data_IF_490528015877
#
_entry.id   IF_490528015877
#
_cell.length_a   1.000
_cell.length_b   1.000
_cell.length_c   1.000
_cell.angle_alpha   90.00
_cell.angle_beta   90.00
_cell.angle_gamma   90.00
#
_symmetry.space_group_name_H-M   'P 1'
#
loop_
_entity.id
_entity.type
_entity.pdbx_description
1 polymer ?
#
# COMPACT_ATOMS: atom_id res chain seq x y z
N UNK A 1 60.41 -0.33 25.30
CA UNK A 1 59.42 -1.48 26.14
C UNK A 1 58.81 -1.87 24.74
N UNK A 2 59.08 -2.82 24.35
CA UNK A 2 58.40 -3.78 22.91
C UNK A 2 57.36 -4.62 24.06
N UNK A 3 56.13 -4.08 23.60
CA UNK A 3 55.09 -4.64 23.67
C UNK A 3 54.98 -5.53 22.66
N UNK A 4 54.43 -7.06 23.25
CA UNK A 4 54.79 -8.11 22.19
C UNK A 4 52.80 -7.80 21.84
N UNK A 5 52.51 -8.24 20.74
CA UNK A 5 51.20 -8.78 20.42
C UNK A 5 51.31 -10.18 20.69
N UNK A 6 50.08 -10.94 21.01
CA UNK A 6 49.99 -12.22 21.17
C UNK A 6 48.88 -12.23 19.79
N UNK A 7 49.39 -13.76 19.05
CA UNK A 7 49.03 -14.14 17.78
C UNK A 7 47.51 -14.84 18.65
N UNK A 8 46.43 -14.72 18.42
CA UNK A 8 45.76 -15.52 18.78
C UNK A 8 45.01 -16.52 17.69
N UNK A 9 45.49 -17.53 17.71
CA UNK A 9 44.93 -18.64 16.48
C UNK A 9 43.28 -18.77 16.42
N UNK A 10 42.72 -18.40 15.39
CA UNK A 10 41.46 -18.87 15.47
C UNK A 10 41.88 -20.04 14.64
N UNK A 11 41.30 -21.23 15.71
CA UNK A 11 40.87 -22.43 15.63
C UNK A 11 39.93 -22.77 14.52
N UNK A 12 39.27 -22.69 13.16
CA UNK A 12 38.28 -23.15 12.71
C UNK A 12 37.77 -24.18 12.92
N UNK A 13 37.32 -24.70 13.77
CA UNK A 13 36.59 -26.02 13.50
C UNK A 13 35.34 -25.95 13.19
N UNK A 14 34.94 -26.07 12.09
CA UNK A 14 33.81 -25.85 10.98
C UNK A 14 32.64 -27.49 11.40
N UNK A 15 32.47 -27.12 12.46
CA UNK A 15 31.09 -28.06 13.38
C UNK A 15 29.80 -27.28 12.55
N UNK A 16 29.26 -28.24 11.56
CA UNK A 16 27.56 -28.11 11.22
C UNK A 16 26.99 -28.17 12.31
N UNK A 17 26.86 -27.08 12.94
CA UNK A 17 25.23 -27.30 13.96
C UNK A 17 24.80 -28.60 14.27
N UNK A 18 24.94 -29.53 15.19
CA UNK A 18 23.85 -30.40 15.48
C UNK A 18 21.99 -30.32 15.54
N UNK A 19 21.54 -31.32 14.66
CA UNK A 19 20.09 -31.33 14.11
C UNK A 19 19.35 -31.16 15.54
N UNK A 20 19.99 -31.84 16.76
CA UNK A 20 19.32 -31.39 17.95
C UNK A 20 19.37 -29.49 18.60
N UNK A 21 21.09 -29.19 18.50
CA UNK A 21 20.91 -27.66 18.50
C UNK A 21 19.81 -26.78 17.73
N UNK A 22 19.80 -27.32 16.34
CA UNK A 22 18.96 -26.41 15.62
C UNK A 22 17.44 -26.51 15.94
N UNK A 23 16.88 -27.73 16.34
CA UNK A 23 15.90 -27.81 17.24
C UNK A 23 15.49 -27.25 18.12
N UNK A 24 16.27 -27.30 18.66
CA UNK A 24 16.14 -26.65 20.44
C UNK A 24 16.05 -24.87 19.81
N UNK A 25 16.86 -24.56 18.99
CA UNK A 25 17.08 -23.38 18.42
C UNK A 25 15.57 -22.94 18.15
N UNK A 26 15.07 -23.37 17.18
CA UNK A 26 13.53 -23.39 16.74
C UNK A 26 12.75 -23.38 17.77
N UNK A 27 12.86 -24.70 18.77
CA UNK A 27 11.54 -24.60 19.88
C UNK A 27 12.12 -22.90 20.82
N UNK A 28 12.97 -22.55 20.85
CA UNK A 28 13.42 -21.01 21.73
C UNK A 28 13.03 -19.62 20.97
N UNK A 29 12.24 -20.14 19.91
CA UNK A 29 12.10 -18.91 18.45
C UNK A 29 10.34 -18.98 19.05
N UNK A 30 10.19 -20.59 18.83
CA UNK A 30 8.84 -20.56 18.34
C UNK A 30 7.65 -20.51 19.90
N UNK A 31 8.13 -20.61 20.90
CA UNK A 31 7.54 -20.33 22.21
C UNK A 31 7.50 -19.04 22.53
N UNK A 32 8.18 -18.20 22.47
CA UNK A 32 7.83 -16.35 22.56
C UNK A 32 6.86 -16.46 21.46
N UNK A 33 6.88 -16.65 20.05
CA UNK A 33 6.14 -16.19 18.96
C UNK A 33 4.60 -16.90 19.23
N UNK A 34 4.42 -18.10 19.71
CA UNK A 34 3.33 -18.73 20.62
C UNK A 34 2.81 -17.90 21.28
N UNK A 35 3.56 -17.43 22.25
CA UNK A 35 2.92 -16.57 23.15
C UNK A 35 2.11 -15.11 22.53
N UNK A 36 3.03 -14.74 22.23
CA UNK A 36 2.81 -13.65 21.42
C UNK A 36 1.52 -13.32 20.56
N UNK A 37 1.41 -14.21 19.94
CA UNK A 37 0.56 -15.06 19.24
C UNK A 37 -1.28 -15.62 19.87
N UNK A 38 -0.88 -15.86 20.81
CA UNK A 38 -1.56 -16.66 21.56
C UNK A 38 -2.26 -15.56 22.38
N UNK A 39 -2.23 -14.67 23.04
CA UNK A 39 -2.40 -13.51 24.01
C UNK A 39 -3.37 -12.82 23.32
N UNK A 40 -3.29 -12.87 22.04
CA UNK A 40 -4.31 -12.22 20.94
C UNK A 40 -5.56 -12.89 20.09
N UNK A 41 -5.06 -14.10 20.55
CA UNK A 41 -6.34 -15.47 19.83
C UNK A 41 -7.30 -15.12 21.14
N UNK A 42 -6.59 -15.18 22.44
CA UNK A 42 -7.75 -15.75 23.58
C UNK A 42 -8.89 -15.03 23.23
N UNK A 43 -9.04 -13.90 23.02
CA UNK A 43 -10.25 -12.73 23.24
C UNK A 43 -11.15 -12.96 21.75
N UNK A 44 -10.81 -14.01 20.86
CA UNK A 44 -11.87 -13.96 19.70
C UNK A 44 -12.25 -15.53 19.24
N UNK A 45 -11.69 -16.20 20.32
CA UNK A 45 -12.24 -17.74 19.70
C UNK A 45 -13.16 -18.50 20.26
N UNK A 46 -14.47 -18.56 19.36
CA UNK A 46 -15.66 -20.03 19.55
C UNK A 46 -15.07 -20.76 18.88
N UNK A 47 -14.61 -21.74 19.90
CA UNK A 47 -13.98 -23.49 18.96
C UNK A 47 -14.20 -23.89 17.72
N UNK A 48 -13.41 -24.25 17.19
CA UNK A 48 -13.07 -25.16 16.37
C UNK A 48 -11.96 -25.75 15.66
N UNK A 49 -11.31 -26.87 15.76
CA UNK A 49 -10.06 -26.63 15.40
C UNK A 49 -9.49 -26.92 13.68
N UNK A 50 -10.45 -26.89 13.08
CA UNK A 50 -10.44 -26.30 11.24
C UNK A 50 -10.48 -25.07 11.28
N UNK A 51 -10.81 -23.83 12.47
CA UNK A 51 -10.24 -22.91 12.05
C UNK A 51 -8.85 -22.07 11.73
N UNK A 52 -7.84 -23.20 12.55
CA UNK A 52 -6.36 -21.93 12.77
C UNK A 52 -5.92 -22.05 11.27
N UNK A 53 -5.97 -23.04 10.33
CA UNK A 53 -5.26 -22.82 9.21
C UNK A 53 -5.88 -22.08 8.09
N UNK A 54 -7.15 -21.72 8.20
CA UNK A 54 -8.02 -21.13 7.49
C UNK A 54 -7.22 -19.19 8.11
N UNK A 55 -6.97 -18.97 9.29
CA UNK A 55 -6.67 -17.45 9.44
C UNK A 55 -5.24 -17.21 9.03
N UNK A 56 -4.26 -18.50 9.20
CA UNK A 56 -3.02 -18.17 8.63
C UNK A 56 -3.21 -17.42 6.96
N UNK A 57 -4.11 -17.72 5.97
CA UNK A 57 -4.22 -17.59 4.64
C UNK A 57 -4.07 -16.47 4.34
N UNK A 58 -4.87 -15.33 5.07
CA UNK A 58 -4.89 -13.51 4.80
C UNK A 58 -3.29 -13.24 5.18
N UNK A 59 -3.07 -13.58 6.46
CA UNK A 59 -1.59 -13.27 6.79
C UNK A 59 -0.45 -13.53 6.03
N UNK A 60 -0.99 -14.88 5.08
CA UNK A 60 0.49 -15.04 4.40
C UNK A 60 0.46 -14.03 2.92
N UNK A 61 -0.95 -13.45 2.47
CA UNK A 61 -0.63 -12.59 1.23
C UNK A 61 -0.53 -10.94 1.97
N UNK A 62 -0.79 -10.77 3.14
CA UNK A 62 -0.08 -9.91 3.81
C UNK A 62 1.69 -9.55 3.54
N UNK A 63 1.76 -10.81 4.15
CA UNK A 63 3.93 -10.93 4.02
C UNK A 63 4.12 -11.37 2.58
N UNK A 64 3.08 -12.03 1.43
CA UNK A 64 3.54 -11.97 1.02
C UNK A 64 3.76 -10.18 -0.10
N UNK A 65 2.76 -9.41 0.33
CA UNK A 65 2.78 -7.77 0.13
C UNK A 65 4.19 -7.13 0.53
N UNK A 66 4.18 -6.91 2.13
CA UNK A 66 5.35 -6.71 2.84
C UNK A 66 6.82 -7.18 2.19
N UNK A 67 6.43 -8.51 1.72
CA UNK A 67 8.09 -8.95 1.06
C UNK A 67 7.99 -8.36 -0.09
N UNK A 68 7.28 -8.21 -1.21
CA UNK A 68 6.98 -7.33 -2.40
C UNK A 68 7.68 -6.28 -2.19
N UNK A 69 7.11 -5.24 -1.29
CA UNK A 69 7.44 -3.81 -0.69
C UNK A 69 8.73 -4.19 -0.18
N UNK A 70 9.21 -4.74 0.78
CA UNK A 70 10.81 -4.60 1.19
C UNK A 70 11.48 -4.87 -0.11
N UNK A 71 11.69 -6.08 -1.30
CA UNK A 71 12.30 -6.15 -2.31
C UNK A 71 12.35 -4.88 -3.00
N UNK A 72 10.96 -4.43 -3.24
CA UNK A 72 11.50 -2.97 -4.16
C UNK A 72 12.07 -1.90 -3.30
N UNK A 73 12.27 -1.99 -2.26
CA UNK A 73 13.33 -1.21 -1.72
C UNK A 73 14.95 -1.58 -2.25
N UNK A 74 14.74 -2.96 -1.89
CA UNK A 74 16.46 -3.49 -1.97
C UNK A 74 17.24 -3.18 -3.63
N UNK A 75 15.55 -3.79 -4.82
CA UNK A 75 15.98 -3.87 -6.21
C UNK A 75 16.04 -2.27 -6.52
N UNK A 76 15.65 -0.94 -5.92
CA UNK A 76 15.92 0.13 -5.67
C UNK A 76 17.21 0.75 -5.32
N UNK A 77 17.83 -0.08 -4.40
CA UNK A 77 18.70 0.30 -3.90
C UNK A 77 20.36 -0.08 -4.78
N UNK A 78 20.04 -1.51 -5.56
CA UNK A 78 20.67 -1.81 -6.89
C UNK A 78 20.81 -1.13 -7.86
N UNK A 79 19.75 -0.10 -8.23
CA UNK A 79 19.57 0.14 -9.20
C UNK A 79 18.55 -0.32 -10.45
N UNK A 80 17.95 -1.63 -10.11
CA UNK A 80 16.76 -2.32 -11.04
C UNK A 80 15.60 -1.60 -10.12
N UNK A 81 15.40 -0.29 -11.21
CA UNK A 81 14.47 0.43 -10.45
C UNK A 81 13.04 0.03 -11.45
N UNK A 82 13.28 -1.50 -12.74
CA UNK A 82 12.25 -1.69 -13.06
C UNK A 82 11.23 -2.53 -12.24
N UNK A 83 12.11 -3.65 -11.64
CA UNK A 83 12.28 -4.67 -10.87
C UNK A 83 11.36 -4.25 -9.55
N UNK A 84 11.67 -3.02 -8.77
CA UNK A 84 11.51 -2.56 -7.71
C UNK A 84 9.91 -1.80 -8.04
N UNK A 85 9.52 -1.49 -9.20
CA UNK A 85 8.34 -0.87 -9.70
C UNK A 85 7.49 -1.97 -9.63
N UNK A 86 7.70 -2.97 -10.18
CA UNK A 86 6.95 -4.18 -10.85
C UNK A 86 6.55 -4.64 -9.28
N UNK A 87 7.71 -4.43 -8.66
CA UNK A 87 7.07 -4.69 -6.64
C UNK A 87 6.29 -4.51 -6.32
N UNK A 88 6.06 -3.13 -6.25
CA UNK A 88 5.28 -2.38 -5.62
C UNK A 88 3.88 -2.78 -6.54
N UNK A 89 3.62 -2.61 -7.63
CA UNK A 89 2.56 -3.16 -8.29
C UNK A 89 1.81 -5.26 -7.93
N UNK A 90 2.59 -5.70 -7.81
CA UNK A 90 2.69 -7.19 -7.26
C UNK A 90 1.84 -6.79 -5.58
N UNK A 91 2.84 -6.06 -5.23
CA UNK A 91 2.29 -5.95 -4.08
C UNK A 91 0.40 -5.96 -3.69
N UNK A 92 0.89 -4.71 -4.87
CA UNK A 92 -0.78 -4.48 -5.05
C UNK A 92 -1.83 -5.06 -4.33
N UNK A 93 -1.64 -6.29 -5.73
CA UNK A 93 -2.35 -7.13 -6.11
C UNK A 93 -2.46 -8.48 -4.39
N UNK A 94 -1.39 -8.58 -4.20
CA UNK A 94 -1.47 -9.11 -2.72
C UNK A 94 -2.02 -8.79 -1.52
N UNK A 95 -2.40 -7.20 -1.34
CA UNK A 95 -2.82 -6.71 -0.82
C UNK A 95 -4.50 -6.84 -1.12
N UNK A 96 -4.52 -6.62 -2.09
CA UNK A 96 -6.49 -6.42 -2.97
C UNK A 96 -6.70 -7.95 -2.39
N UNK A 97 -6.07 -9.00 -2.30
CA UNK A 97 -5.86 -10.45 -2.17
C UNK A 97 -6.34 -10.72 -0.62
N UNK A 98 -5.65 -10.32 0.41
CA UNK A 98 -5.94 -10.56 1.76
C UNK A 98 -7.25 -10.14 2.18
N UNK A 99 -7.65 -8.66 1.76
CA UNK A 99 -8.70 -7.92 2.42
C UNK A 99 -9.73 -8.38 1.94
N UNK A 100 -10.11 -9.69 0.40
CA UNK A 100 -10.57 -9.85 -0.18
C UNK A 100 -10.79 -11.23 0.68
N UNK A 101 -9.52 -12.55 0.64
CA UNK A 101 -9.67 -13.81 1.59
C UNK A 101 -10.39 -13.31 2.79
N UNK A 102 -9.31 -12.51 3.73
CA UNK A 102 -10.35 -12.40 5.25
C UNK A 102 -12.10 -12.17 5.06
N UNK A 103 -12.32 -11.64 3.97
CA UNK A 103 -13.93 -11.49 4.49
C UNK A 103 -14.66 -13.05 3.98
N UNK A 104 -14.13 -13.57 2.80
CA UNK A 104 -15.03 -14.23 2.36
C UNK A 104 -14.69 -15.55 3.12
N UNK A 105 -13.54 -15.75 3.64
CA UNK A 105 -13.33 -17.09 5.17
C UNK A 105 -13.85 -16.65 6.50
N UNK A 106 -14.37 -15.49 6.51
CA UNK A 106 -14.84 -14.86 8.12
C UNK A 106 -13.64 -14.40 8.94
N UNK A 107 -12.26 -14.82 8.56
CA UNK A 107 -11.21 -14.61 9.42
C UNK A 107 -10.58 -13.02 9.58
N UNK A 108 -11.23 -12.24 9.91
CA UNK A 108 -11.06 -11.40 9.79
C UNK A 108 -10.43 -10.58 11.51
N UNK A 109 -9.02 -10.34 12.11
CA UNK A 109 -8.85 -10.43 13.74
C UNK A 109 -8.08 -8.74 13.41
N UNK A 110 -8.12 -8.26 15.16
CA UNK A 110 -7.45 -7.46 15.24
C UNK A 110 -6.06 -7.02 14.73
N UNK A 111 -5.43 -8.09 15.03
CA UNK A 111 -4.03 -8.65 14.71
C UNK A 111 -4.10 -8.36 12.89
N UNK A 112 -4.60 -9.12 12.19
CA UNK A 112 -4.95 -9.23 11.29
C UNK A 112 -4.46 -7.28 10.47
N UNK A 113 -5.65 -6.94 10.89
CA UNK A 113 -5.89 -5.36 10.38
C UNK A 113 -4.61 -4.32 10.52
N UNK A 114 -4.03 -4.92 11.90
CA UNK A 114 -2.65 -4.15 12.47
C UNK A 114 -1.47 -4.21 11.61
N UNK A 115 -1.34 -6.00 11.23
CA UNK A 115 0.04 -6.34 10.16
C UNK A 115 -0.51 -5.99 9.18
N UNK A 116 -1.83 -5.77 8.05
CA UNK A 116 -2.25 -5.20 7.20
C UNK A 116 -1.45 -3.48 7.17
N UNK A 117 -1.84 -3.17 8.13
CA UNK A 117 -1.40 -1.50 7.96
C UNK A 117 0.29 -1.36 8.02
N UNK A 118 1.02 -2.24 8.59
CA UNK A 118 2.14 -2.32 8.76
C UNK A 118 2.86 -2.56 7.56
N UNK A 119 2.28 -3.72 6.72
CA UNK A 119 3.02 -4.14 5.17
C UNK A 119 2.11 -3.13 4.52
N UNK A 120 1.62 -2.40 4.84
CA UNK A 120 0.68 -1.30 4.08
C UNK A 120 1.97 0.10 4.24
N UNK A 121 2.47 0.41 4.93
CA UNK A 121 3.40 1.17 5.40
C UNK A 121 4.85 0.93 4.58
N UNK A 122 4.98 -0.01 4.48
CA UNK A 122 6.40 -0.45 3.68
C UNK A 122 5.78 -0.41 2.53
N UNK A 123 4.57 -1.07 2.03
CA UNK A 123 5.10 -2.19 0.28
C UNK A 123 4.49 -0.51 -0.16
N UNK A 124 3.80 0.80 -0.14
CA UNK A 124 2.84 1.84 -0.30
C UNK A 124 3.36 3.07 -0.10
N UNK A 125 3.89 3.11 1.46
CA UNK A 125 4.29 4.66 2.11
C UNK A 125 6.18 4.41 1.80
N UNK A 126 7.00 3.82 2.26
CA UNK A 126 8.42 3.19 1.98
C UNK A 126 8.89 3.14 1.08
N UNK A 127 8.36 2.00 0.24
CA UNK A 127 8.75 1.82 -1.12
C UNK A 127 8.93 2.49 -1.90
N UNK A 128 7.96 3.21 -2.66
CA UNK A 128 7.77 4.23 -3.85
C UNK A 128 8.32 5.32 -3.30
N UNK A 129 8.59 5.81 -1.79
CA UNK A 129 9.24 7.13 -1.52
C UNK A 129 11.10 7.00 -2.21
N UNK A 130 11.27 5.75 -1.55
CA UNK A 130 12.69 5.21 -1.79
C UNK A 130 13.40 4.43 -3.25
N UNK A 131 12.11 4.17 -3.51
CA UNK A 131 12.42 4.02 -5.31
C UNK A 131 12.96 4.93 -5.84
N UNK A 132 11.28 5.86 -5.62
CA UNK A 132 11.62 7.27 -6.79
C UNK A 132 12.82 7.85 -5.98
N UNK A 133 13.37 8.68 -5.31
CA UNK A 133 14.37 8.59 -4.12
C UNK A 133 15.77 8.60 -4.78
N UNK A 134 15.77 7.22 -5.01
CA UNK A 134 17.23 6.31 -5.71
C UNK A 134 17.03 6.35 -7.18
N UNK A 135 15.82 6.76 -7.34
CA UNK A 135 16.02 7.07 -9.56
C UNK A 135 16.10 8.21 -9.46
N UNK A 136 15.56 9.46 -9.12
CA UNK A 136 15.67 10.81 -9.57
C UNK A 136 16.18 12.12 -8.28
N UNK A 137 16.05 11.23 -7.04
CA UNK A 137 15.66 12.73 -6.46
C UNK A 137 17.24 12.78 -5.62
N UNK A 138 18.04 11.79 -5.69
CA UNK A 138 19.29 12.22 -5.22
C UNK A 138 20.46 13.12 -5.60
N UNK A 139 19.79 13.89 -6.78
CA UNK A 139 20.39 15.16 -7.11
C UNK A 139 19.78 16.22 -6.85
N UNK A 140 18.72 16.45 -6.58
CA UNK A 140 18.20 17.65 -5.36
C UNK A 140 18.67 17.79 -4.25
N UNK A 141 19.35 16.87 -3.46
CA UNK A 141 20.14 16.86 -2.28
C UNK A 141 18.99 17.02 -1.22
N UNK A 142 18.92 17.93 -0.35
CA UNK A 142 17.89 18.09 0.53
C UNK A 142 16.64 18.05 0.43
N UNK A 143 16.15 18.82 -0.65
CA UNK A 143 14.57 18.94 -1.22
C UNK A 143 14.72 17.35 -1.73
N UNK A 144 15.09 16.51 -2.40
CA UNK A 144 14.52 15.16 -2.66
C UNK A 144 14.07 14.43 -1.70
N UNK A 145 15.30 14.38 -0.75
CA UNK A 145 14.76 13.66 0.70
C UNK A 145 13.58 14.61 1.75
N UNK A 146 13.66 15.19 1.53
CA UNK A 146 12.53 15.58 2.17
C UNK A 146 10.63 15.80 1.46
N UNK A 147 10.83 15.07 -0.27
CA UNK A 147 9.72 14.89 -0.55
C UNK A 147 9.49 13.25 -0.80
N UNK A 148 10.72 12.47 -0.57
CA UNK A 148 10.16 11.53 -0.17
C UNK A 148 9.82 11.06 1.35
N UNK A 149 10.56 11.58 2.17
CA UNK A 149 9.62 12.06 3.46
C UNK A 149 8.43 12.02 4.02
N UNK A 150 8.03 13.06 3.46
CA UNK A 150 6.48 14.12 3.02
C UNK A 150 5.79 12.76 2.80
N UNK A 151 6.10 12.29 1.59
CA UNK A 151 5.28 11.28 0.86
C UNK A 151 4.99 10.12 1.85
N UNK A 152 5.88 9.88 2.32
CA UNK A 152 5.85 8.50 3.28
C UNK A 152 4.98 8.98 4.55
N UNK A 153 5.36 10.16 5.49
CA UNK A 153 4.94 10.66 6.29
C UNK A 153 3.43 10.53 6.18
N UNK A 154 2.88 11.89 4.42
CA UNK A 154 1.34 11.35 4.50
C UNK A 154 0.77 9.87 4.61
N UNK A 155 1.41 8.99 3.97
CA UNK A 155 1.21 7.40 4.34
C UNK A 155 0.75 7.04 5.12
N UNK A 156 1.81 7.21 6.33
CA UNK A 156 1.66 7.04 7.40
C UNK A 156 0.19 7.82 8.21
N UNK A 157 0.55 8.95 7.94
CA UNK A 157 -1.06 9.60 8.79
C UNK A 157 -2.49 8.99 8.43
N UNK A 158 -1.98 8.98 6.84
CA UNK A 158 -3.19 8.32 6.20
C UNK A 158 -3.74 6.88 7.04
N UNK A 159 -2.67 6.23 7.19
CA UNK A 159 -3.33 4.89 7.91
C UNK A 159 -3.66 4.70 9.00
N UNK A 160 -3.04 5.85 9.97
CA UNK A 160 -2.96 5.92 11.20
C UNK A 160 -4.77 6.60 11.34
N UNK A 161 -4.93 7.18 10.30
CA UNK A 161 -6.58 7.94 10.86
C UNK A 161 -7.48 6.81 10.49
N UNK A 162 -7.01 6.16 9.30
CA UNK A 162 -8.15 4.85 8.93
C UNK A 162 -8.33 4.00 10.09
N UNK A 163 -7.14 3.79 10.39
CA UNK A 163 -7.38 2.53 11.68
C UNK A 163 -8.35 3.45 12.74
N UNK A 164 -7.69 4.47 12.95
CA UNK A 164 -8.86 5.52 14.46
C UNK A 164 -10.33 5.19 13.77
N UNK A 165 -10.62 5.30 12.45
CA UNK A 165 -11.81 5.57 12.29
C UNK A 165 -12.80 4.19 12.31
N UNK A 166 -12.18 2.78 12.03
CA UNK A 166 -12.56 2.00 11.96
C UNK A 166 -12.61 1.18 13.49
N UNK A 167 -12.19 1.87 14.35
CA UNK A 167 -12.28 1.51 15.94
C UNK A 167 -13.47 2.44 16.07
N UNK A 168 -14.08 3.42 16.00
CA UNK A 168 -15.55 4.00 15.86
C UNK A 168 -16.62 3.90 15.33
N UNK A 169 -16.98 2.80 14.34
CA UNK A 169 -18.34 2.35 13.74
C UNK A 169 -18.32 3.44 12.69
N UNK A 170 -17.33 4.84 12.50
CA UNK A 170 -17.83 5.83 11.64
C UNK A 170 -17.31 5.49 9.97
N UNK A 171 -18.34 4.31 9.36
CA UNK A 171 -18.20 4.21 8.10
C UNK A 171 -17.93 4.64 7.14
N UNK A 172 -18.65 6.41 7.58
CA UNK A 172 -19.70 6.94 6.44
C UNK A 172 -18.85 7.66 5.43
N UNK A 173 -17.61 7.70 5.23
CA UNK A 173 -16.99 8.20 4.21
C UNK A 173 -15.53 8.14 3.57
N UNK A 174 -14.88 7.20 3.10
CA UNK A 174 -13.27 7.23 2.47
C UNK A 174 -13.29 8.89 1.62
N UNK A 175 -12.62 9.25 3.10
CA UNK A 175 -11.98 10.45 2.34
C UNK A 175 -10.49 10.37 2.45
N UNK A 176 -9.82 11.08 1.21
CA UNK A 176 -8.06 10.99 0.67
C UNK A 176 -8.22 10.16 -0.22
N UNK A 177 -6.98 10.29 -0.81
CA UNK A 177 -6.52 8.98 -2.06
C UNK A 177 -6.19 7.95 -1.40
N UNK A 178 -6.69 6.65 -1.88
CA UNK A 178 -5.88 5.27 -1.31
C UNK A 178 -4.32 5.17 -1.49
N UNK A 179 -3.41 4.71 -0.47
CA UNK A 179 -1.87 4.50 -0.30
C UNK A 179 -1.97 3.52 -1.08
N UNK A 180 -2.78 2.31 -1.93
CA UNK A 180 -1.90 1.65 -2.87
C UNK A 180 -1.87 2.77 -4.27
N UNK A 181 -3.30 3.43 -4.65
CA UNK A 181 -3.41 3.85 -5.87
C UNK A 181 -2.31 5.70 -6.03
N UNK A 182 -1.79 5.80 -5.08
CA UNK A 182 -0.42 7.01 -4.76
C UNK A 182 0.44 6.22 -5.47
N UNK A 183 0.76 4.92 -4.94
CA UNK A 183 1.93 3.96 -5.16
C UNK A 183 2.19 3.33 -6.53
N UNK A 184 1.17 3.41 -6.78
CA UNK A 184 0.80 2.84 -8.56
C UNK A 184 1.36 4.18 -9.25
N UNK A 185 0.73 5.03 -8.97
CA UNK A 185 1.38 6.37 -9.76
C UNK A 185 2.72 6.57 -9.57
N UNK A 186 3.46 6.59 -8.44
CA UNK A 186 4.78 6.74 -8.21
C UNK A 186 5.68 5.99 -9.17
N UNK A 187 5.28 4.67 -8.91
CA UNK A 187 6.36 3.38 -9.40
C UNK A 187 5.91 2.87 -10.46
N UNK A 188 4.86 3.45 -11.25
CA UNK A 188 4.49 3.58 -12.75
C UNK A 188 5.41 4.54 -13.52
N UNK A 189 5.21 5.83 -12.88
CA UNK A 189 6.03 7.23 -13.51
C UNK A 189 7.83 6.40 -13.00
N UNK A 190 8.12 5.79 -12.24
CA UNK A 190 9.84 5.57 -12.23
C UNK A 190 9.89 4.80 -13.58
N UNK A 191 8.99 3.61 -13.51
CA UNK A 191 8.99 2.50 -14.70
C UNK A 191 8.92 3.01 -15.87
N UNK A 192 8.02 4.14 -16.51
CA UNK A 192 7.82 4.64 -17.58
C UNK A 192 9.24 5.66 -18.31
N UNK A 193 9.96 6.10 -17.28
CA UNK A 193 10.93 7.08 -16.95
C UNK A 193 12.31 6.34 -17.74
N UNK A 194 12.26 5.23 -16.86
CA UNK A 194 13.48 4.35 -16.75
C UNK A 194 12.78 3.30 -18.20
N UNK A 195 11.73 3.36 -18.78
CA UNK A 195 12.03 2.19 -20.00
C UNK A 195 12.02 3.20 -21.36
N UNK A 196 11.34 4.26 -21.32
CA UNK A 196 12.04 5.12 -22.31
C UNK A 196 13.26 6.17 -21.92
N UNK A 197 14.37 5.90 -20.96
CA UNK A 197 15.37 6.66 -21.03
C UNK A 197 15.12 7.61 -20.29
N UNK A 198 13.83 8.80 -19.66
CA UNK A 198 13.98 10.14 -19.71
C UNK A 198 14.87 9.91 -18.36
N UNK A 199 15.27 11.00 -18.13
CA UNK A 199 16.36 11.86 -17.45
C UNK A 199 16.90 13.00 -17.05
N UNK A 200 17.13 14.08 -16.12
CA UNK A 200 17.11 15.13 -16.74
C UNK A 200 16.93 16.01 -15.09
N UNK A 201 17.58 17.54 -15.20
CA UNK A 201 16.75 17.83 -13.46
C UNK A 201 15.69 18.37 -13.63
N UNK A 202 14.52 18.98 -15.11
CA UNK A 202 13.29 18.53 -15.19
C UNK A 202 12.55 17.39 -14.83
N UNK A 203 12.91 16.47 -15.23
CA UNK A 203 12.12 15.25 -14.63
C UNK A 203 12.20 14.94 -13.27
N UNK A 204 13.44 15.48 -12.92
CA UNK A 204 14.02 15.12 -11.19
C UNK A 204 12.56 15.89 -10.15
N UNK A 205 12.67 16.95 -10.76
CA UNK A 205 11.75 17.96 -10.46
C UNK A 205 9.94 17.31 -10.64
N UNK A 206 10.14 16.66 -11.74
CA UNK A 206 8.60 16.16 -11.54
C UNK A 206 8.11 15.27 -11.01
N UNK A 207 9.23 14.51 -10.84
CA UNK A 207 9.18 13.42 -9.84
C UNK A 207 8.87 13.83 -8.03
N UNK A 208 9.56 15.03 -8.06
CA UNK A 208 9.98 15.18 -6.26
C UNK A 208 8.36 16.04 -6.55
N UNK A 209 7.60 16.59 -7.31
CA UNK A 209 6.74 17.56 -7.35
C UNK A 209 5.03 16.37 -7.51
N UNK A 210 5.55 15.32 -7.95
CA UNK A 210 4.55 14.05 -8.17
C UNK A 210 4.50 13.42 -6.80
N UNK A 211 5.25 13.08 -6.13
CA UNK A 211 5.93 12.75 -4.94
C UNK A 211 5.01 13.19 -3.39
N UNK A 212 5.21 14.43 -3.57
CA UNK A 212 4.80 15.56 -2.91
C UNK A 212 3.17 15.84 -2.81
N UNK A 213 2.78 15.80 -4.27
CA UNK A 213 1.56 15.86 -3.90
C UNK A 213 0.41 14.72 -4.19
N UNK A 214 0.72 13.59 -4.76
CA UNK A 214 0.43 12.31 -4.06
C UNK A 214 0.22 12.10 -2.75
N UNK A 215 1.39 12.55 -1.93
CA UNK A 215 1.34 12.50 -0.67
C UNK A 215 0.32 13.19 0.27
N UNK A 216 0.07 14.88 -0.55
CA UNK A 216 -0.86 15.99 0.62
C UNK A 216 -2.26 15.04 -0.01
N UNK A 217 -2.25 14.28 -1.27
CA UNK A 217 -3.97 13.73 -1.94
C UNK A 217 -4.12 12.94 -0.74
N UNK A 218 -3.22 11.86 -0.49
CA UNK A 218 -3.76 11.20 0.61
C UNK A 218 -4.27 11.58 1.93
N UNK A 219 -3.96 12.71 2.51
CA UNK A 219 -4.41 13.39 3.92
C UNK A 219 -5.44 14.42 3.08
N UNK A 220 -6.06 14.90 2.36
CA UNK A 220 -6.91 15.03 1.49
C UNK A 220 -8.56 14.78 2.19
N UNK A 221 -9.20 15.47 2.63
CA UNK A 221 -10.68 15.28 2.24
C UNK A 221 -11.50 15.22 1.33
N UNK A 222 -10.83 15.12 0.18
CA UNK A 222 -11.61 14.89 -1.34
C UNK A 222 -12.26 13.82 -0.69
N UNK A 223 -13.83 13.47 -1.72
CA UNK A 223 -14.29 11.95 -1.49
C UNK A 223 -13.96 11.58 -2.75
N UNK A 224 -13.52 9.82 -2.72
CA UNK A 224 -12.85 9.40 -3.74
C UNK A 224 -13.94 8.13 -3.60
N UNK A 225 -14.45 7.79 -5.40
CA UNK A 225 -15.46 6.79 -5.50
C UNK A 225 -14.80 5.85 -4.83
N UNK A 226 -15.12 5.11 -4.45
CA UNK A 226 -14.98 3.63 -3.59
C UNK A 226 -15.42 2.66 -5.11
N UNK A 227 -14.98 1.71 -6.07
CA UNK A 227 -14.81 0.82 -6.51
C UNK A 227 -15.35 -0.62 -6.01
N UNK A 228 -16.35 -0.14 -4.88
CA UNK A 228 -17.20 -1.06 -4.33
C UNK A 228 -18.45 -1.00 -4.58
N UNK A 229 -18.85 -0.06 -5.04
CA UNK A 229 -19.97 0.45 -5.82
C UNK A 229 -20.59 0.10 -6.71
N UNK A 230 -19.71 -0.98 -7.79
CA UNK A 230 -19.87 -1.59 -9.09
C UNK A 230 -20.52 -2.72 -8.42
N UNK A 231 -21.83 -2.66 -8.41
CA UNK A 231 -22.97 -3.70 -8.26
C UNK A 231 -22.49 -4.28 -9.84
N UNK A 232 -22.03 -6.17 -9.19
CA UNK A 232 -21.81 -6.74 -10.51
C UNK A 232 -23.49 -7.50 -10.89
N UNK A 233 -24.45 -6.25 -11.23
CA UNK A 233 -26.12 -6.68 -11.77
C UNK A 233 -25.75 -7.79 -12.69
N UNK A 234 -26.45 -9.02 -12.70
CA UNK A 234 -26.27 -10.08 -13.84
C UNK A 234 -26.66 -9.37 -14.60
N UNK A 235 -26.50 -8.75 -15.70
CA UNK A 235 -26.43 -7.84 -16.99
C UNK A 235 -24.89 -7.39 -16.77
N UNK A 236 -24.01 -7.74 -17.18
CA UNK A 236 -22.83 -6.55 -17.64
C UNK A 236 -23.37 -6.16 -19.19
N UNK A 237 -23.22 -4.68 -19.21
CA UNK A 237 -23.75 -4.21 -20.84
C UNK A 237 -22.26 -4.94 -21.63
N UNK A 238 -22.65 -5.03 -22.90
CA UNK A 238 -21.40 -5.67 -23.85
C UNK A 238 -20.29 -3.93 -23.91
N UNK A 239 -21.08 -2.83 -23.71
CA UNK A 239 -19.93 -1.97 -23.83
C UNK A 239 -18.72 -2.03 -22.58
N UNK A 240 -19.29 -2.30 -21.38
CA UNK A 240 -18.36 -2.72 -20.24
C UNK A 240 -17.43 -3.72 -20.80
N UNK A 241 -17.65 -4.81 -21.46
CA UNK A 241 -16.81 -5.97 -21.94
C UNK A 241 -15.81 -5.65 -22.68
N UNK A 242 -16.60 -4.61 -23.35
CA UNK A 242 -15.34 -3.97 -24.58
C UNK A 242 -14.43 -3.11 -23.99
N UNK A 243 -15.16 -2.45 -23.16
CA UNK A 243 -14.51 -1.08 -22.76
C UNK A 243 -12.92 -2.17 -21.57
N UNK A 244 -13.24 -2.81 -20.92
CA UNK A 244 -12.16 -3.88 -20.01
C UNK A 244 -11.14 -4.53 -21.09
N UNK A 245 -11.50 -5.38 -22.43
CA UNK A 245 -10.89 -6.17 -22.95
C UNK A 245 -9.59 -4.57 -23.73
N UNK A 246 -10.73 -3.84 -24.35
CA UNK A 246 -9.65 -2.46 -25.14
C UNK A 246 -8.41 -1.96 -23.62
N UNK A 247 -8.59 -2.13 -22.95
CA UNK A 247 -7.86 -1.29 -21.74
C UNK A 247 -6.84 -2.59 -21.47
N UNK A 248 -6.92 -3.68 -21.54
CA UNK A 248 -6.18 -4.93 -21.42
C UNK A 248 -5.17 -4.81 -22.42
N UNK A 249 -6.11 -4.23 -24.00
CA UNK A 249 -5.16 -4.56 -25.04
C UNK A 249 -4.17 -3.38 -25.21
N UNK A 250 -4.87 -2.31 -24.51
CA UNK A 250 -3.99 -0.85 -24.32
C UNK A 250 -2.38 -1.60 -22.87
N UNK A 251 -2.97 -1.98 -21.95
CA UNK A 251 -2.02 -2.55 -20.79
C UNK A 251 -1.21 -3.36 -21.88
N UNK A 252 -1.05 -4.46 -22.80
CA UNK A 252 -0.51 -5.08 -23.47
C UNK A 252 0.53 -4.39 -24.42
N UNK A 253 0.48 -3.22 -24.81
CA UNK A 253 0.96 -2.47 -25.68
C UNK A 253 2.00 -1.65 -24.74
N UNK A 254 1.80 -0.79 -23.81
CA UNK A 254 2.53 -0.22 -22.99
C UNK A 254 2.58 -0.03 -21.18
N UNK A 255 2.42 -0.70 -20.61
CA UNK A 255 1.99 -1.33 -19.21
C UNK A 255 2.01 0.27 -18.74
N UNK A 256 3.92 0.19 -18.31
CA UNK A 256 3.55 1.74 -17.54
C UNK A 256 3.10 3.07 -17.85
N UNK A 257 3.24 3.05 -19.15
CA UNK A 257 2.49 4.32 -19.54
C UNK A 257 0.61 4.31 -19.38
N UNK A 258 0.02 3.09 -19.60
CA UNK A 258 -1.40 2.66 -19.41
C UNK A 258 -1.79 2.96 -17.71
N UNK A 259 -0.95 2.13 -17.11
CA UNK A 259 -0.96 2.47 -15.77
C UNK A 259 -1.23 3.77 -15.01
N UNK A 260 0.19 3.98 -15.14
CA UNK A 260 0.27 5.32 -14.99
C UNK A 260 -1.03 6.25 -15.50
N UNK A 261 -1.33 6.73 -16.52
CA UNK A 261 -2.76 7.45 -16.69
C UNK A 261 -4.03 6.96 -15.85
N UNK A 262 -4.34 5.13 -15.80
CA UNK A 262 -5.05 5.11 -15.00
C UNK A 262 -4.95 5.76 -13.76
N UNK A 263 -3.71 5.68 -12.73
CA UNK A 263 -3.51 6.11 -11.55
C UNK A 263 -3.89 7.33 -11.53
N UNK A 264 -3.54 8.41 -12.55
CA UNK A 264 -3.13 9.74 -12.11
C UNK A 264 -4.36 10.47 -12.60
N UNK A 265 -5.58 9.05 -13.76
CA UNK A 265 -6.44 10.28 -13.54
C UNK A 265 -7.98 9.86 -12.44
N UNK A 266 -7.43 8.53 -12.03
CA UNK A 266 -8.15 8.10 -10.47
C UNK A 266 -7.78 9.27 -9.23
N UNK A 267 -6.58 9.26 -9.46
CA UNK A 267 -6.12 10.61 -8.46
C UNK A 267 -6.78 11.81 -8.72
N UNK A 268 -6.68 12.43 -10.03
CA UNK A 268 -7.42 13.50 -10.13
C UNK A 268 -8.65 13.41 -10.00
N UNK A 269 -9.21 12.36 -9.77
CA UNK A 269 -11.10 12.67 -10.19
C UNK A 269 -11.34 12.64 -8.42
N UNK A 270 -10.57 12.70 -7.43
CA UNK A 270 -11.22 13.41 -6.46
C UNK A 270 -11.27 15.00 -5.99
N UNK A 271 -10.04 15.42 -6.20
CA UNK A 271 -10.54 17.20 -6.45
C UNK A 271 -11.51 17.60 -7.76
N UNK A 272 -11.32 16.81 -8.74
CA UNK A 272 -12.67 17.31 -9.64
C UNK A 272 -13.98 17.09 -9.45
N UNK A 273 -13.96 16.18 -8.63
CA UNK A 273 -15.29 15.90 -7.80
C UNK A 273 -15.52 16.88 -6.80
N UNK A 274 -14.46 17.16 -5.78
CA UNK A 274 -14.80 18.37 -4.98
C UNK A 274 -15.47 19.95 -5.24
N UNK A 275 -14.62 19.73 -6.90
CA UNK A 275 -14.84 21.27 -7.66
C UNK A 275 -16.52 21.38 -7.84
N UNK A 276 -16.60 20.31 -8.35
CA UNK A 276 -18.02 20.05 -8.77
C UNK A 276 -19.12 19.80 -8.27
N UNK A 277 -19.09 19.59 -6.96
CA UNK A 277 -20.00 19.62 -5.72
C UNK A 277 -20.09 21.18 -5.16
N UNK A 278 -19.02 21.50 -5.17
CA UNK A 278 -18.82 23.60 -4.50
C UNK A 278 -19.88 23.69 -5.02
N UNK A 279 -19.96 23.83 -7.07
CA UNK A 279 -20.73 24.53 -7.38
C UNK A 279 -22.05 24.80 -7.69
N UNK A 280 -22.89 23.05 -6.90
CA UNK A 280 -24.13 23.02 -6.99
C UNK A 280 -24.46 24.15 -5.96
N UNK A 281 -25.44 24.96 -5.93
CA UNK A 281 -25.92 25.98 -4.84
C UNK A 281 -27.16 25.04 -4.34
N UNK A 282 -26.87 25.57 -2.90
CA UNK A 282 -27.82 24.50 -1.77
C UNK A 282 -29.56 25.60 -2.30
N UNK A 283 -30.15 25.50 -3.26
CA UNK A 283 -31.18 26.19 -3.75
C UNK A 283 -32.56 25.20 -3.34
N UNK A 284 -32.26 23.75 -3.23
CA UNK A 284 -33.80 23.40 -2.76
C UNK A 284 -34.21 22.77 -1.49
N UNK A 285 -33.11 23.20 -0.29
CA UNK A 285 -33.63 22.18 0.74
C UNK A 285 -34.45 23.37 1.66
N UNK A 286 -34.11 24.72 1.18
CA UNK A 286 -35.21 25.90 1.61
C UNK A 286 -36.72 26.02 1.42
N UNK A 287 -37.14 25.28 -0.01
CA UNK A 287 -38.15 25.62 -0.50
C UNK A 287 -39.28 24.33 0.22
N UNK A 288 -38.51 22.97 0.19
CA UNK A 288 -39.32 22.20 1.02
C UNK A 288 -39.61 21.74 2.07
N UNK A 289 -39.30 23.21 3.09
CA UNK A 289 -39.69 22.98 4.51
C UNK A 289 -40.23 23.71 4.99
N UNK A 290 -40.52 25.05 4.07
CA UNK A 290 -41.74 26.06 4.12
C UNK A 290 -43.09 25.72 3.07
N UNK A 291 -43.47 24.76 2.54
CA UNK A 291 -43.98 23.90 2.00
C UNK A 291 -45.37 22.95 3.05
N UNK A 292 -44.51 22.90 3.92
CA UNK A 292 -44.76 21.67 5.18
C UNK A 292 -45.29 22.36 6.26
N UNK A 293 -44.92 23.99 6.71
CA UNK A 293 -45.36 24.31 7.41
C UNK A 293 -46.60 24.98 7.49
N UNK A 294 -46.98 25.50 5.68
CA UNK A 294 -48.25 26.12 5.64
C UNK A 294 -49.88 24.79 5.49
N UNK A 295 -49.45 23.96 6.08
CA UNK A 295 -50.86 22.99 5.77
C UNK A 295 -50.93 22.26 7.42
N UNK A 296 -50.61 23.32 8.51
CA UNK A 296 -51.21 22.79 9.50
C UNK A 296 -51.81 23.80 10.44
#
# INVERSE_FOLDING_TARGET
PKRRFGETTMSSTGQTPDSDELARAAEQIEAPLASLVGDYEERDTHNSPRAKGIFLLPNLFTSGALFCGFYAIIAGMQGDFYAGAVAILVAMIFDGLDGRVARLTGTSSAFGAQYDSLSDMVSFGLAPALLTFNWALTGLGKVGWVAAFIYAACAALRLARFNAQMQNDDTTHFTGLASPAAAASVATLVWMSQTHGWSGPALDWVHALSLTALGFLMISRFPYSSFKSVSFDRRVPFVRMLLVVAVVALIALDPPLVIWLLSVVYALSGPVQHLRHADTPRSQEGEANHEKDDLH
#
